data_IF_906253654039
#
_entry.id   IF_906253654039
#
_cell.length_a   1.000
_cell.length_b   1.000
_cell.length_c   1.000
_cell.angle_alpha   90.00
_cell.angle_beta   90.00
_cell.angle_gamma   90.00
#
_symmetry.space_group_name_H-M   'P 1'
#
loop_
_entity.id
_entity.type
_entity.pdbx_description
1 polymer ?
#
# COMPACT_ATOMS: atom_id res chain seq x y z
N UNK A 1 -3.76 30.81 0.06
CA UNK A 1 -2.85 29.82 0.01
C UNK A 1 -1.37 29.20 -0.68
N UNK A 2 -1.91 29.62 -2.42
CA UNK A 2 -0.86 29.54 -2.88
C UNK A 2 0.92 30.54 -2.84
N UNK A 3 1.07 31.17 -2.00
CA UNK A 3 2.48 31.72 -1.81
C UNK A 3 2.97 30.55 0.08
N UNK A 4 2.23 29.79 0.16
CA UNK A 4 2.82 28.93 1.20
C UNK A 4 3.04 27.11 0.51
N UNK A 5 1.99 26.84 -0.16
CA UNK A 5 1.77 25.72 -0.72
C UNK A 5 1.06 25.48 -2.08
N UNK A 6 2.14 26.02 -2.88
CA UNK A 6 1.34 25.99 -4.61
C UNK A 6 1.34 24.86 -4.85
N UNK A 7 2.04 23.78 -4.50
CA UNK A 7 1.76 22.07 -4.67
C UNK A 7 -0.18 22.19 -4.08
N UNK A 8 -0.72 22.68 -3.42
CA UNK A 8 -2.08 22.31 -2.88
C UNK A 8 -3.22 23.34 -4.30
N UNK A 9 -2.51 23.92 -4.50
CA UNK A 9 -3.49 24.72 -5.39
C UNK A 9 -3.65 23.87 -6.68
N UNK A 10 -2.99 22.95 -7.15
CA UNK A 10 -3.33 21.38 -7.96
C UNK A 10 -4.40 21.21 -7.62
N UNK A 11 -5.21 21.26 -6.69
CA UNK A 11 -6.36 20.49 -6.38
C UNK A 11 -7.46 21.99 -6.32
N UNK A 12 -7.33 22.84 -5.91
CA UNK A 12 -8.48 23.87 -6.04
C UNK A 12 -8.80 24.43 -7.40
N UNK A 13 -7.54 24.34 -8.13
CA UNK A 13 -7.22 24.88 -9.71
C UNK A 13 -8.72 24.48 -10.79
N UNK A 14 -9.03 23.31 -10.30
CA UNK A 14 -10.02 22.13 -11.78
C UNK A 14 -11.26 22.55 -12.02
N UNK A 15 -11.63 22.98 -13.29
CA UNK A 15 -12.55 23.56 -13.82
C UNK A 15 -14.42 22.88 -13.15
N UNK A 16 -14.71 24.32 -12.33
CA UNK A 16 -15.71 24.07 -11.86
C UNK A 16 -17.12 23.83 -12.54
N UNK A 17 -16.81 22.94 -13.25
CA UNK A 17 -18.14 22.80 -14.58
C UNK A 17 -18.31 21.11 -14.61
N UNK A 18 -17.37 20.54 -13.88
CA UNK A 18 -17.40 18.73 -13.28
C UNK A 18 -18.39 18.57 -12.28
N UNK A 19 -18.85 17.62 -12.51
CA UNK A 19 -20.56 17.89 -10.55
C UNK A 19 -20.07 18.13 -9.67
N UNK A 20 -18.56 17.66 -9.42
CA UNK A 20 -17.60 17.93 -8.29
C UNK A 20 -16.24 18.09 -8.15
N UNK A 21 -15.71 19.56 -7.88
CA UNK A 21 -13.99 19.61 -8.13
C UNK A 21 -13.46 18.93 -7.84
N UNK A 22 -12.03 18.09 -7.86
CA UNK A 22 -11.08 17.40 -7.19
C UNK A 22 -10.73 18.05 -5.65
N UNK A 23 -11.18 19.16 -5.07
CA UNK A 23 -11.09 19.84 -3.99
C UNK A 23 -12.41 19.43 -2.87
N UNK A 24 -13.53 19.30 -3.69
CA UNK A 24 -14.58 19.23 -2.87
C UNK A 24 -15.16 18.19 -2.29
N UNK A 25 -14.65 17.57 -4.05
CA UNK A 25 -14.51 15.18 -3.50
C UNK A 25 -13.59 15.29 -2.35
N UNK A 26 -12.23 15.75 -2.44
CA UNK A 26 -11.55 15.60 -1.44
C UNK A 26 -11.79 16.08 -0.07
N UNK A 27 -12.73 16.61 -0.07
CA UNK A 27 -13.17 17.49 1.63
C UNK A 27 -14.52 16.88 1.75
N UNK A 28 -15.03 16.03 1.06
CA UNK A 28 -16.26 15.62 1.35
C UNK A 28 -15.62 13.79 1.79
N UNK A 29 -14.94 13.35 1.35
CA UNK A 29 -14.42 12.46 1.54
C UNK A 29 -13.62 12.12 2.92
N UNK A 30 -13.08 13.63 3.17
CA UNK A 30 -12.26 13.66 4.48
C UNK A 30 -13.59 13.83 5.79
N UNK A 31 -14.72 14.24 5.27
CA UNK A 31 -16.05 14.55 5.98
C UNK A 31 -16.48 12.87 6.78
N UNK A 32 -16.29 11.91 6.17
CA UNK A 32 -16.39 10.38 6.23
C UNK A 32 -15.63 9.85 6.75
N UNK A 33 -14.35 10.33 7.17
CA UNK A 33 -13.46 9.94 8.34
C UNK A 33 -13.38 10.56 9.77
N UNK A 34 -12.96 9.43 10.49
CA UNK A 34 -12.87 9.83 11.53
C UNK A 34 -12.71 10.57 12.11
N UNK A 35 -12.86 11.87 12.81
CA UNK A 35 -12.45 13.57 13.18
C UNK A 35 -10.63 13.12 14.10
N UNK A 36 -10.86 12.28 15.27
CA UNK A 36 -10.08 11.57 16.22
C UNK A 36 -8.86 11.55 14.97
N UNK A 37 -8.43 10.57 14.02
CA UNK A 37 -7.64 10.10 13.04
C UNK A 37 -6.70 11.39 12.55
N UNK A 38 -6.20 12.28 12.43
CA UNK A 38 -5.70 13.02 11.80
C UNK A 38 -4.72 12.56 10.79
N UNK A 39 -3.89 11.73 11.02
CA UNK A 39 -3.21 11.38 9.47
C UNK A 39 -3.93 11.11 8.74
N UNK A 40 -4.90 10.06 9.06
CA UNK A 40 -5.76 9.59 8.45
C UNK A 40 -6.16 10.34 7.19
N UNK A 41 -6.86 11.69 8.27
CA UNK A 41 -7.40 12.83 7.22
C UNK A 41 -6.52 13.47 6.59
N UNK A 42 -5.46 13.68 7.10
CA UNK A 42 -4.23 14.42 6.18
C UNK A 42 -4.00 13.35 4.96
N UNK A 43 -3.75 11.54 4.60
CA UNK A 43 -3.58 11.02 3.89
C UNK A 43 -4.35 10.99 3.25
N UNK A 44 -5.75 11.46 3.19
CA UNK A 44 -7.08 11.97 2.33
C UNK A 44 -7.15 12.87 1.91
N UNK A 45 -6.21 14.42 2.25
CA UNK A 45 -6.14 15.72 1.71
C UNK A 45 -4.64 15.12 0.75
N UNK A 46 -4.20 14.48 0.88
CA UNK A 46 -3.50 14.39 0.23
C UNK A 46 -3.05 13.21 -1.10
N UNK A 47 -4.16 12.81 -1.11
CA UNK A 47 -4.39 11.64 -1.86
C UNK A 47 -4.10 11.67 -3.12
N UNK A 48 -4.20 12.60 -3.89
CA UNK A 48 -4.23 13.52 -5.57
C UNK A 48 -3.09 14.07 -5.83
N UNK A 49 -1.86 14.10 -4.72
CA UNK A 49 -0.95 14.18 -5.00
C UNK A 49 0.17 13.38 -5.34
N UNK A 50 1.35 13.69 -6.80
CA UNK A 50 2.16 13.05 -6.73
C UNK A 50 3.04 12.79 -5.06
N UNK A 51 4.28 11.45 -4.77
CA UNK A 51 4.71 11.03 -3.87
C UNK A 51 5.89 12.25 -3.25
N UNK A 52 6.41 12.82 -4.44
CA UNK A 52 7.19 13.73 -4.10
C UNK A 52 6.78 14.86 -3.65
N UNK A 53 5.89 15.71 -4.04
CA UNK A 53 5.16 16.34 -3.07
C UNK A 53 4.36 16.37 -1.87
N UNK A 54 4.17 15.04 -1.60
CA UNK A 54 3.99 14.81 -0.38
C UNK A 54 4.68 14.90 0.84
N UNK A 55 5.92 14.14 0.21
CA UNK A 55 7.51 14.29 1.52
C UNK A 55 7.34 15.49 1.52
N UNK A 56 7.70 16.18 0.23
CA UNK A 56 7.94 17.81 0.57
C UNK A 56 6.97 18.46 1.52
N UNK A 57 5.83 18.24 1.65
CA UNK A 57 4.55 18.98 2.21
C UNK A 57 4.96 18.32 3.51
N UNK A 58 5.25 17.20 3.91
CA UNK A 58 5.29 16.51 5.33
C UNK A 58 6.57 16.72 5.76
N UNK A 59 7.46 17.34 5.24
CA UNK A 59 9.07 18.08 5.74
C UNK A 59 9.08 18.88 6.06
N UNK A 60 7.85 20.00 5.47
CA UNK A 60 8.25 21.12 5.80
C UNK A 60 7.22 21.62 6.92
N UNK A 61 6.33 20.45 7.47
CA UNK A 61 5.29 20.43 8.35
C UNK A 61 6.07 19.86 9.81
N UNK A 62 7.36 19.58 9.32
CA UNK A 62 8.28 18.57 10.52
C UNK A 62 7.42 17.61 11.39
N UNK A 63 6.62 16.69 10.30
CA UNK A 63 6.67 15.32 10.61
C UNK A 63 7.75 14.34 11.01
N UNK A 64 7.89 13.51 11.76
CA UNK A 64 8.84 12.68 12.26
C UNK A 64 8.86 11.75 10.72
N UNK A 65 10.21 11.21 10.42
CA UNK A 65 9.88 9.72 9.33
C UNK A 65 8.92 8.93 9.93
N UNK A 66 8.98 8.68 11.03
CA UNK A 66 7.85 7.11 11.08
C UNK A 66 6.53 8.05 10.30
N UNK A 67 6.16 8.86 10.51
CA UNK A 67 4.86 10.18 10.33
C UNK A 67 4.92 10.30 8.94
N UNK A 68 6.03 10.51 8.92
CA UNK A 68 6.07 10.82 6.95
C UNK A 68 6.11 9.67 6.38
N UNK A 69 6.48 8.79 6.85
CA UNK A 69 6.44 7.44 5.85
C UNK A 69 4.80 6.80 5.75
N UNK A 70 4.52 6.68 7.27
CA UNK A 70 3.14 6.38 7.39
C UNK A 70 1.91 6.76 6.66
N UNK A 71 2.05 8.50 6.61
CA UNK A 71 0.99 9.16 5.47
C UNK A 71 1.27 9.05 4.20
N UNK A 72 2.52 9.24 4.01
CA UNK A 72 3.20 8.85 2.26
C UNK A 72 2.59 7.67 1.96
N UNK A 73 2.44 6.99 2.51
CA UNK A 73 2.56 5.04 1.76
C UNK A 73 1.06 5.21 1.75
N UNK A 74 0.47 5.39 2.87
CA UNK A 74 -1.02 5.56 2.47
C UNK A 74 -1.80 6.51 1.54
N UNK A 75 -0.99 7.78 1.54
CA UNK A 75 -1.76 8.87 0.63
C UNK A 75 -1.32 8.26 -0.71
N UNK A 76 -0.31 7.53 -1.46
CA UNK A 76 -0.11 6.59 -2.27
C UNK A 76 -0.58 5.21 -2.32
N UNK A 77 -1.29 4.97 -1.80
CA UNK A 77 -1.55 3.41 -1.98
C UNK A 77 -2.90 3.24 -2.83
N UNK A 78 -2.28 2.09 -3.62
CA UNK A 78 -2.62 1.32 -5.01
C UNK A 78 -4.44 1.34 -3.78
N UNK A 79 -5.72 1.49 -4.91
CA UNK A 79 -6.78 0.93 -4.41
C UNK A 79 -6.88 -0.48 -3.93
N UNK A 80 -7.65 -0.82 -3.29
CA UNK A 80 -7.90 -2.27 -2.92
C UNK A 80 -8.04 -3.18 -4.01
N UNK A 81 -7.68 -4.52 -4.01
CA UNK A 81 -8.12 -5.55 -4.95
C UNK A 81 -9.75 -5.17 -5.54
N UNK A 82 -9.88 -5.74 -6.89
CA UNK A 82 -11.16 -6.31 -7.48
C UNK A 82 -12.12 -7.44 -6.67
N UNK A 83 -13.32 -7.23 -7.17
CA UNK A 83 -14.17 -8.25 -6.20
C UNK A 83 -13.81 -10.18 -6.89
N UNK A 84 -13.23 -9.66 -8.42
CA UNK A 84 -13.23 -10.78 -9.68
C UNK A 84 -11.43 -11.13 -9.29
N UNK A 85 -10.59 -10.04 -8.54
CA UNK A 85 -8.87 -10.76 -8.97
C UNK A 85 -9.06 -11.98 -7.85
N UNK A 86 -7.97 -12.48 -8.33
CA UNK A 86 -7.80 -13.58 -7.69
C UNK A 86 -6.72 -13.71 -6.33
N UNK A 87 -6.75 -15.05 -5.00
CA UNK A 87 -6.08 -14.79 -4.32
C UNK A 87 -4.11 -14.75 -4.16
N UNK A 88 -3.93 -14.96 -5.42
CA UNK A 88 -2.42 -14.18 -5.68
C UNK A 88 -2.17 -12.81 -5.94
N UNK A 89 -3.25 -11.95 -7.04
CA UNK A 89 -3.47 -10.84 -6.88
C UNK A 89 -3.73 -9.83 -6.10
N UNK A 90 -4.44 -10.72 -4.45
CA UNK A 90 -4.89 -10.00 -3.32
C UNK A 90 -3.73 -10.00 -2.25
N UNK A 91 -2.74 -11.29 -2.55
CA UNK A 91 -1.68 -11.29 -1.95
C UNK A 91 0.11 -10.07 -2.11
N UNK A 92 -0.69 -10.33 -3.23
CA UNK A 92 0.90 -9.07 -4.08
C UNK A 92 0.36 -7.92 -3.31
N UNK A 93 -1.08 -7.75 -3.78
CA UNK A 93 -1.69 -5.97 -3.20
C UNK A 93 -1.06 -6.38 -1.48
N UNK A 94 -1.44 -6.82 -0.69
CA UNK A 94 -1.19 -6.82 0.44
C UNK A 94 0.26 -6.43 0.70
N UNK A 95 1.42 -7.36 0.07
CA UNK A 95 2.40 -7.51 0.28
C UNK A 95 3.25 -6.08 -0.35
N UNK A 96 2.43 -5.82 -1.26
CA UNK A 96 3.21 -4.23 -1.87
C UNK A 96 2.49 -3.00 -0.65
N UNK A 97 1.51 -2.79 -0.34
CA UNK A 97 0.76 -2.03 0.98
C UNK A 97 0.85 -1.77 2.15
N UNK A 98 2.26 -2.98 2.57
CA UNK A 98 2.12 -3.19 4.16
C UNK A 98 0.96 -3.78 4.67
N UNK A 99 0.17 -5.36 4.98
CA UNK A 99 -0.38 -5.95 5.40
C UNK A 99 -1.29 -5.46 6.88
N UNK A 100 -0.55 -4.95 7.56
CA UNK A 100 -0.71 -3.99 8.67
C UNK A 100 -1.76 -3.09 8.13
N UNK A 101 -1.69 -2.13 7.21
CA UNK A 101 -2.66 -0.97 6.92
C UNK A 101 -3.56 -0.99 6.04
N UNK A 102 -4.20 -2.62 6.00
CA UNK A 102 -5.24 -2.84 4.96
C UNK A 102 -6.61 -2.11 5.99
N UNK A 103 -6.47 -1.99 7.16
CA UNK A 103 -7.73 -1.33 7.69
C UNK A 103 -7.45 0.05 7.30
N UNK A 104 -6.35 0.87 7.22
CA UNK A 104 -6.44 2.41 7.01
C UNK A 104 -6.36 2.33 5.91
N UNK A 105 -6.28 1.75 4.74
CA UNK A 105 -6.27 1.88 3.82
C UNK A 105 -8.14 1.50 3.16
N UNK A 106 -8.56 0.44 3.58
CA UNK A 106 -10.64 0.13 3.52
C UNK A 106 -10.61 1.32 3.93
N UNK A 107 -10.47 2.15 5.28
CA UNK A 107 -11.35 3.50 5.36
C UNK A 107 -11.29 4.49 4.32
N UNK A 108 -9.75 4.53 4.13
CA UNK A 108 -9.72 5.92 3.06
C UNK A 108 -10.20 5.60 1.35
N UNK A 109 -10.29 4.49 1.34
CA UNK A 109 -11.38 3.98 0.13
C UNK A 109 -12.87 3.69 0.58
N UNK A 110 -13.16 3.70 1.39
CA UNK A 110 -14.57 3.52 1.69
C UNK A 110 -14.94 4.96 2.13
N UNK A 111 -14.32 5.92 2.49
CA UNK A 111 -14.42 7.08 2.63
C UNK A 111 -14.81 8.01 1.36
N UNK A 112 -14.39 7.93 0.05
CA UNK A 112 -14.15 7.84 -1.01
C UNK A 112 -15.40 7.27 -1.38
N UNK A 113 -15.95 6.30 -1.42
CA UNK A 113 -16.65 5.10 -2.29
C UNK A 113 -18.36 6.58 -1.74
N UNK A 114 -17.68 6.59 -0.27
CA UNK A 114 -19.58 6.79 0.56
C UNK A 114 -19.42 8.54 -0.25
N UNK A 115 -18.77 9.40 -0.32
CA UNK A 115 -18.39 10.98 -0.71
C UNK A 115 -19.14 10.26 -2.03
N UNK A 116 -18.59 9.59 -2.99
CA UNK A 116 -19.05 9.41 -4.91
C UNK A 116 -19.47 8.46 -4.79
N UNK A 117 -20.73 8.10 -5.37
CA UNK A 117 -21.25 7.03 -5.62
C UNK A 117 -21.21 6.21 -7.02
N UNK A 118 -20.62 7.48 -7.28
CA UNK A 118 -20.09 7.33 -9.21
C UNK A 118 -18.84 6.63 -9.01
N UNK A 119 -17.93 6.55 -7.95
CA UNK A 119 -16.42 6.08 -7.98
C UNK A 119 -16.67 4.25 -8.68
N UNK A 120 -16.06 4.01 -9.01
CA UNK A 120 -15.22 2.71 -9.21
C UNK A 120 -16.02 1.40 -8.76
N UNK A 121 -16.14 1.99 -7.81
CA UNK A 121 -16.36 0.76 -5.98
C UNK A 121 -17.89 1.57 -5.18
N UNK A 122 -19.03 0.58 -5.39
CA UNK A 122 -19.90 0.71 -3.95
C UNK A 122 -18.89 0.90 -2.59
N UNK A 123 -19.68 1.70 -1.73
CA UNK A 123 -19.28 1.25 -0.28
C UNK A 123 -19.33 -0.27 0.13
N UNK A 124 -20.27 -0.67 -0.45
CA UNK A 124 -20.08 -2.31 0.00
C UNK A 124 -18.89 -3.27 -1.07
N UNK A 125 -18.66 -3.16 -1.54
CA UNK A 125 -17.82 -3.34 -2.68
C UNK A 125 -16.53 -3.60 -1.90
N UNK A 126 -15.90 -2.03 -1.67
CA UNK A 126 -15.15 -1.87 -0.61
C UNK A 126 -14.94 -2.59 0.54
N UNK A 127 -16.32 -2.99 1.55
CA UNK A 127 -16.48 -3.81 2.39
C UNK A 127 -16.17 -5.39 2.24
N UNK A 128 -16.77 -5.59 1.05
CA UNK A 128 -15.96 -7.38 0.49
C UNK A 128 -14.67 -7.55 0.23
N UNK A 129 -14.23 -6.70 -0.54
CA UNK A 129 -12.71 -6.16 -0.82
C UNK A 129 -11.87 -6.67 0.47
N UNK A 130 -12.16 -5.54 0.93
CA UNK A 130 -11.30 -5.31 2.53
C UNK A 130 -11.98 -6.90 3.60
N UNK A 131 -12.66 -7.20 3.51
CA UNK A 131 -13.34 -8.96 4.19
C UNK A 131 -12.24 -9.84 3.59
N UNK A 132 -12.33 -9.78 1.81
CA UNK A 132 -11.36 -10.98 1.49
C UNK A 132 -9.65 -10.81 1.69
N UNK A 133 -9.42 -9.38 2.02
CA UNK A 133 -7.91 -9.36 2.15
C UNK A 133 -7.72 -9.82 3.21
N UNK A 134 -8.47 -9.19 4.48
CA UNK A 134 -8.79 -9.57 5.90
C UNK A 134 -8.67 -11.07 6.06
N UNK A 135 -9.01 -12.07 5.14
CA UNK A 135 -9.28 -13.36 5.57
C UNK A 135 -8.03 -14.03 4.89
N UNK A 136 -7.64 -13.71 4.11
CA UNK A 136 -6.16 -14.06 3.38
C UNK A 136 -5.21 -13.34 3.96
N UNK A 137 -5.25 -12.43 4.86
CA UNK A 137 -3.79 -11.92 5.81
C UNK A 137 -4.30 -13.05 6.99
N UNK A 138 -5.38 -13.40 7.51
CA UNK A 138 -5.39 -14.20 8.67
C UNK A 138 -5.53 -15.42 8.62
N UNK A 139 -5.00 -16.24 7.66
CA UNK A 139 -4.62 -17.45 7.20
C UNK A 139 -3.13 -17.55 7.78
N UNK A 140 -2.24 -16.14 7.62
CA UNK A 140 -0.92 -16.71 8.01
C UNK A 140 -0.04 -16.97 6.44
N UNK A 141 -0.62 -16.60 5.27
CA UNK A 141 0.23 -16.73 4.51
C UNK A 141 0.97 -15.89 4.28
N UNK A 142 2.42 -16.66 3.50
CA UNK A 142 3.33 -15.41 4.01
C UNK A 142 3.36 -14.13 3.03
N UNK A 143 3.82 -13.00 3.26
CA UNK A 143 3.33 -11.63 2.81
C UNK A 143 4.60 -10.71 3.02
N UNK A 144 5.99 -11.05 3.08
CA UNK A 144 6.63 -9.76 3.79
C UNK A 144 7.53 -10.55 3.87
N UNK A 145 8.69 -9.66 3.48
CA UNK A 145 10.10 -11.04 3.77
C UNK A 145 10.98 -12.02 5.22
N UNK A 146 10.02 -11.37 5.98
CA UNK A 146 10.18 -11.73 7.19
C UNK A 146 9.01 -12.86 7.29
N UNK A 147 8.18 -13.36 6.40
CA UNK A 147 7.82 -14.24 6.94
C UNK A 147 8.05 -15.44 6.04
N UNK A 148 9.23 -15.58 5.26
CA UNK A 148 9.74 -16.68 4.43
C UNK A 148 10.71 -17.31 5.48
N UNK A 149 10.55 -18.87 4.41
CA UNK A 149 10.92 -20.16 5.45
C UNK A 149 13.09 -19.84 5.60
N UNK A 150 12.83 -19.03 4.91
CA UNK A 150 14.57 -18.77 4.64
C UNK A 150 14.69 -17.14 5.09
N UNK A 151 16.33 -16.78 5.82
CA UNK A 151 16.72 -15.26 6.10
C UNK A 151 18.08 -15.36 5.10
N UNK A 152 18.67 -13.88 5.75
CA UNK A 152 20.19 -13.74 5.15
C UNK A 152 21.23 -14.67 4.89
N UNK A 153 20.63 -15.52 7.38
CA UNK A 153 21.77 -15.83 7.56
C UNK A 153 21.62 -17.49 6.79
N UNK A 154 20.81 -17.99 6.11
CA UNK A 154 20.11 -19.10 5.18
C UNK A 154 20.99 -18.58 4.19
N UNK A 155 21.08 -17.45 3.57
CA UNK A 155 21.90 -17.20 2.13
C UNK A 155 23.24 -17.74 2.61
N UNK A 156 24.13 -17.10 3.95
CA UNK A 156 25.13 -16.71 4.16
C UNK A 156 25.88 -18.60 4.56
N UNK A 157 24.69 -19.10 5.00
CA UNK A 157 25.24 -20.74 4.99
C UNK A 157 25.19 -21.19 4.12
N UNK A 158 24.16 -21.20 2.54
CA UNK A 158 24.52 -21.64 1.45
C UNK A 158 25.95 -21.12 0.65
N UNK A 159 26.80 -19.93 0.90
CA UNK A 159 27.96 -19.71 0.81
C UNK A 159 27.75 -18.45 -0.25
N UNK A 160 27.09 -18.42 -0.28
CA UNK A 160 26.72 -16.35 -0.34
C UNK A 160 27.40 -15.43 0.61
N UNK A 161 27.94 -14.74 -0.41
CA UNK A 161 28.75 -12.96 0.45
C UNK A 161 27.61 -12.33 0.73
N UNK A 162 27.35 -11.73 2.26
CA UNK A 162 26.50 -10.57 2.39
C UNK A 162 26.83 -9.67 1.41
N UNK A 163 25.82 -9.21 0.79
CA UNK A 163 25.75 -8.44 0.40
C UNK A 163 24.39 -6.84 -0.29
N UNK A 164 24.30 -5.81 -0.89
CA UNK A 164 23.52 -5.33 -1.28
C UNK A 164 22.11 -6.51 -2.00
N UNK A 165 23.02 -6.95 -2.85
CA UNK A 165 21.80 -7.95 -3.69
C UNK A 165 20.84 -9.34 -2.39
N UNK A 166 21.48 -9.43 -1.60
CA UNK A 166 20.30 -10.51 -0.67
C UNK A 166 19.00 -9.60 -0.30
N UNK A 167 18.79 -8.48 -0.37
CA UNK A 167 17.50 -8.02 -0.68
C UNK A 167 16.89 -8.02 -1.67
N UNK A 168 17.20 -8.37 -2.61
CA UNK A 168 16.91 -8.49 -4.22
C UNK A 168 16.28 -9.83 -3.89
N UNK A 169 17.35 -10.91 -3.78
CA UNK A 169 17.47 -12.32 -3.72
C UNK A 169 16.07 -12.45 -2.61
N UNK A 170 15.95 -12.18 -1.86
CA UNK A 170 14.81 -12.18 -0.91
C UNK A 170 13.62 -11.96 -1.07
N UNK A 171 13.47 -10.91 -1.99
CA UNK A 171 12.24 -9.84 -3.15
C UNK A 171 11.74 -10.98 -3.91
N UNK A 172 12.68 -11.70 -5.00
CA UNK A 172 12.28 -12.02 -5.77
C UNK A 172 12.10 -13.65 -5.07
N UNK A 173 12.11 -14.10 -3.68
CA UNK A 173 11.49 -14.95 -3.48
C UNK A 173 10.70 -15.03 -2.88
N UNK A 174 10.26 -13.58 -2.31
CA UNK A 174 8.77 -13.42 -1.61
C UNK A 174 7.82 -13.01 -2.98
N UNK A 175 8.40 -12.58 -4.04
CA UNK A 175 7.59 -12.54 -5.88
C UNK A 175 7.12 -14.33 -6.08
N UNK A 176 7.76 -15.35 -5.79
CA UNK A 176 7.49 -16.66 -6.26
C UNK A 176 6.45 -17.19 -4.83
N UNK A 177 6.72 -17.11 -4.07
CA UNK A 177 6.02 -17.49 -2.33
C UNK A 177 4.61 -16.89 -2.62
N UNK A 178 4.54 -15.49 -2.96
CA UNK A 178 3.31 -14.89 -3.33
C UNK A 178 2.22 -15.52 -5.02
N UNK A 179 2.82 -16.04 -5.46
CA UNK A 179 2.21 -16.91 -6.70
C UNK A 179 1.96 -18.15 -5.69
N UNK A 180 2.37 -18.75 -5.06
CA UNK A 180 1.99 -20.21 -4.61
C UNK A 180 2.55 -20.46 -2.65
N UNK A 181 1.44 -20.01 -2.24
CA UNK A 181 2.11 -19.79 -0.66
C UNK A 181 2.74 -21.10 -0.11
N UNK A 182 2.15 -22.52 -0.72
CA UNK A 182 2.38 -23.51 -0.24
C UNK A 182 4.36 -23.90 -0.83
N UNK A 183 4.96 -23.23 -1.81
CA UNK A 183 5.89 -23.07 -1.90
C UNK A 183 6.96 -22.42 -0.96
N UNK A 184 6.50 -22.26 0.65
CA UNK A 184 7.15 -21.36 1.09
C UNK A 184 8.14 -22.61 2.10
N UNK A 185 8.82 -23.30 1.73
CA UNK A 185 9.49 -24.55 2.27
C UNK A 185 10.94 -23.77 2.25
N UNK A 186 11.67 -24.48 3.05
CA UNK A 186 13.52 -24.14 3.27
C UNK A 186 13.77 -25.13 2.14
N UNK A 187 13.77 -25.76 1.65
CA UNK A 187 14.63 -27.13 0.77
C UNK A 187 14.27 -26.44 -0.66
N UNK A 188 13.14 -25.76 -0.72
CA UNK A 188 12.24 -25.11 -2.34
C UNK A 188 12.87 -24.31 -2.48
N UNK A 189 13.14 -23.34 -1.00
CA UNK A 189 13.56 -21.77 -1.71
C UNK A 189 15.01 -21.86 -1.76
N UNK A 190 15.61 -22.55 -0.99
CA UNK A 190 16.82 -22.66 -1.15
C UNK A 190 17.59 -23.24 -2.63
N UNK A 191 17.00 -24.27 -2.72
CA UNK A 191 16.73 -24.52 -4.74
C UNK A 191 16.39 -23.87 -5.54
N UNK A 192 15.89 -22.54 -5.11
CA UNK A 192 15.52 -21.97 -6.46
C UNK A 192 16.49 -20.87 -6.33
N UNK A 193 17.34 -20.72 -4.73
CA UNK A 193 18.37 -19.74 -5.09
C UNK A 193 19.22 -19.95 -5.87
N UNK A 194 19.73 -21.47 -5.85
CA UNK A 194 20.78 -22.08 -6.41
C UNK A 194 20.46 -22.27 -8.17
N UNK A 195 19.64 -22.32 -8.43
CA UNK A 195 19.21 -22.48 -9.62
C UNK A 195 19.16 -20.89 -10.14
N UNK A 196 18.83 -19.49 -9.69
CA UNK A 196 19.05 -18.51 -9.68
C UNK A 196 20.24 -17.79 -9.47
N UNK A 197 21.73 -18.52 -9.12
CA UNK A 197 23.30 -18.35 -8.73
C UNK A 197 23.55 -18.79 -10.56
N UNK A 198 23.34 -19.69 -11.19
CA UNK A 198 23.99 -20.01 -12.28
C UNK A 198 23.94 -19.43 -13.49
N UNK A 199 22.56 -18.80 -13.52
CA UNK A 199 22.29 -17.36 -14.84
C UNK A 199 22.87 -16.32 -14.73
#
# INVERSE_FOLDING_TARGET
>A
MGALYPELEQLSTTDRSVALNPWEFTLASIDELPPGNAFLRLAQLLHLLDPEKILGILVRLRFSNAQTDEISERSSASLLPGLDEDDEAIRRWLSSNSPEQLNALARLELARAKAHPSLKKTPAEVVQSWRRARLIRATGVPLSISDLAIDGNDLIRMGLRPSPAFARILQDLLDFVLTDPTQNEREVLEARVETSSDG
#
